data_IF_327644552231
#
_entry.id   IF_327644552231
#
_cell.length_a   1.000
_cell.length_b   1.000
_cell.length_c   1.000
_cell.angle_alpha   90.00
_cell.angle_beta   90.00
_cell.angle_gamma   90.00
#
_symmetry.space_group_name_H-M   'P 1'
#
loop_
_entity.id
_entity.type
_entity.pdbx_description
1 polymer ?
#
# COMPACT_ATOMS: atom_id res chain seq x y z
N UNK A 1 -7.53 34.67 -13.81
CA UNK A 1 -8.01 33.80 -12.59
C UNK A 1 -7.39 33.93 -11.20
N UNK A 2 -6.28 34.76 -11.07
CA UNK A 2 -5.77 34.72 -9.82
C UNK A 2 -6.86 36.22 -9.32
N UNK A 3 -6.73 37.10 -10.65
CA UNK A 3 -7.68 38.53 -9.55
C UNK A 3 -8.86 37.69 -9.17
N UNK A 4 -9.68 37.38 -10.14
CA UNK A 4 -11.24 36.47 -9.66
C UNK A 4 -11.37 35.88 -8.32
N UNK A 5 -10.37 35.18 -8.03
CA UNK A 5 -10.06 34.77 -6.97
C UNK A 5 -10.01 35.54 -6.24
N UNK A 6 -9.05 36.61 -5.91
CA UNK A 6 -8.84 37.46 -5.34
C UNK A 6 -9.83 38.33 -4.89
N UNK A 7 -10.82 38.81 -6.14
CA UNK A 7 -12.31 39.50 -5.35
C UNK A 7 -13.27 38.71 -5.12
N UNK A 8 -12.81 37.51 -5.29
CA UNK A 8 -13.98 36.41 -4.59
C UNK A 8 -13.26 36.15 -3.05
N UNK A 9 -12.23 36.15 -2.73
CA UNK A 9 -11.70 36.78 -1.32
C UNK A 9 -12.03 37.41 -0.26
N UNK A 10 -11.89 38.81 -1.52
CA UNK A 10 -12.47 39.94 -1.09
C UNK A 10 -13.95 40.46 -0.56
N UNK A 11 -14.68 39.57 -1.59
CA UNK A 11 -16.33 39.91 -1.50
C UNK A 11 -16.17 38.84 -0.49
N UNK A 12 -16.14 37.66 0.13
CA UNK A 12 -17.22 37.10 0.55
C UNK A 12 -16.29 36.46 2.16
N UNK A 13 -14.96 37.10 2.24
CA UNK A 13 -14.33 36.88 3.25
C UNK A 13 -13.83 35.10 3.78
N UNK A 14 -13.53 34.57 2.60
CA UNK A 14 -13.22 33.40 2.61
C UNK A 14 -11.94 32.95 1.48
N UNK A 15 -11.35 32.14 1.67
CA UNK A 15 -10.19 31.82 1.50
C UNK A 15 -10.37 30.95 -0.30
N UNK A 16 -9.97 32.21 -1.22
CA UNK A 16 -10.16 31.18 -2.61
C UNK A 16 -8.88 30.91 -3.34
N UNK A 17 -8.97 29.53 -3.33
CA UNK A 17 -7.33 28.94 -4.41
C UNK A 17 -7.61 28.79 -6.46
N UNK A 18 -6.85 29.50 -6.99
CA UNK A 18 -7.40 29.40 -8.57
C UNK A 18 -6.10 28.69 -8.56
N UNK A 19 -7.25 27.53 -9.70
CA UNK A 19 -5.79 26.34 -9.90
C UNK A 19 -6.05 26.22 -11.42
N UNK A 20 -5.01 26.13 -12.06
CA UNK A 20 -5.21 25.72 -13.42
C UNK A 20 -4.77 24.22 -13.89
N UNK A 21 -5.97 23.16 -14.58
CA UNK A 21 -5.57 21.98 -14.86
C UNK A 21 -5.70 21.96 -16.18
N UNK A 22 -5.28 20.75 -16.71
CA UNK A 22 -4.93 20.71 -18.29
C UNK A 22 -5.85 19.81 -18.57
N UNK A 23 -6.90 19.10 -18.01
CA UNK A 23 -8.36 18.78 -17.96
C UNK A 23 -8.03 17.68 -18.75
N UNK A 24 -9.05 17.17 -19.87
CA UNK A 24 -8.68 16.08 -21.07
C UNK A 24 -7.64 16.27 -21.64
N UNK A 25 -6.67 17.56 -21.86
CA UNK A 25 -5.88 17.60 -22.97
C UNK A 25 -4.34 17.33 -22.80
N UNK A 26 -4.33 16.98 -21.63
CA UNK A 26 -2.63 16.21 -21.22
C UNK A 26 -2.72 16.15 -19.86
N UNK A 27 -1.45 15.73 -19.34
CA UNK A 27 -1.13 15.12 -18.08
C UNK A 27 -1.81 14.14 -17.61
N UNK A 28 -1.08 13.63 -15.88
CA UNK A 28 -1.87 12.31 -15.15
C UNK A 28 -2.78 12.81 -14.76
N UNK A 29 -3.66 11.86 -13.83
CA UNK A 29 -4.17 12.38 -12.45
C UNK A 29 -3.68 12.91 -11.24
N UNK A 30 -2.10 11.92 -11.09
CA UNK A 30 -1.10 12.70 -10.52
C UNK A 30 -0.51 14.10 -10.57
N UNK A 31 -0.88 14.52 -11.74
CA UNK A 31 -0.57 16.10 -11.81
C UNK A 31 -0.98 17.31 -11.05
N UNK A 32 -2.81 16.63 -11.25
CA UNK A 32 -3.52 17.48 -10.99
C UNK A 32 -3.49 17.27 -9.13
N UNK A 33 -3.76 15.95 -9.00
CA UNK A 33 -3.29 15.92 -7.28
C UNK A 33 -2.16 16.17 -6.46
N UNK A 34 -1.18 16.60 -7.09
CA UNK A 34 0.08 17.20 -6.37
C UNK A 34 -0.18 18.63 -6.58
N UNK A 35 -0.44 19.12 -7.86
CA UNK A 35 -0.51 20.97 -7.56
C UNK A 35 -1.64 21.22 -6.92
N UNK A 36 -2.64 20.10 -6.54
CA UNK A 36 -3.55 20.63 -5.42
C UNK A 36 -3.10 20.81 -3.59
N UNK A 37 -2.29 19.57 -3.88
CA UNK A 37 -1.60 19.41 -2.74
C UNK A 37 -0.85 20.47 -2.60
N UNK A 38 0.03 21.25 -3.20
CA UNK A 38 0.97 22.17 -3.25
C UNK A 38 0.47 23.79 -2.95
N UNK A 39 -0.87 23.67 -3.71
CA UNK A 39 -1.31 25.12 -3.79
C UNK A 39 -1.99 25.35 -1.99
N UNK A 40 -2.36 24.00 -1.63
CA UNK A 40 -3.20 23.96 -0.13
C UNK A 40 -2.08 24.16 1.09
N UNK A 41 -0.76 23.20 0.51
CA UNK A 41 0.26 23.59 1.38
C UNK A 41 0.93 25.18 1.88
N UNK A 42 1.10 25.56 1.02
CA UNK A 42 1.83 26.86 0.86
C UNK A 42 0.95 28.01 0.86
N UNK A 43 -0.70 27.94 0.63
CA UNK A 43 -1.62 28.59 1.48
C UNK A 43 -1.79 28.84 2.83
N UNK A 44 -2.23 27.35 3.33
CA UNK A 44 -2.61 27.33 4.26
C UNK A 44 -2.16 26.21 5.40
N UNK A 45 -0.53 26.02 5.17
CA UNK A 45 0.33 25.47 6.59
C UNK A 45 1.38 26.54 6.94
N UNK A 46 1.38 26.70 8.08
CA UNK A 46 1.82 27.89 8.72
C UNK A 46 2.77 27.10 10.00
N UNK A 47 3.61 27.86 10.66
CA UNK A 47 4.77 27.55 11.28
C UNK A 47 4.25 27.38 12.77
N UNK A 48 4.19 26.15 13.37
CA UNK A 48 4.17 25.33 14.62
C UNK A 48 4.96 25.39 15.36
N UNK A 49 4.80 24.87 16.88
CA UNK A 49 6.05 24.13 17.66
C UNK A 49 5.62 22.72 17.40
N UNK A 50 7.14 22.01 16.66
CA UNK A 50 6.07 20.58 16.78
C UNK A 50 5.68 20.08 18.47
N UNK A 51 4.92 19.50 18.37
CA UNK A 51 4.29 18.22 19.71
C UNK A 51 5.02 17.26 19.65
N UNK A 52 5.94 16.27 20.38
CA UNK A 52 6.28 15.66 20.60
C UNK A 52 5.89 14.07 20.65
N UNK A 53 5.70 13.50 19.86
CA UNK A 53 4.89 12.10 19.18
C UNK A 53 3.69 12.39 18.35
N UNK A 54 3.62 13.03 18.04
CA UNK A 54 2.59 13.68 16.86
C UNK A 54 3.31 13.60 15.57
N UNK A 55 2.53 12.44 15.13
CA UNK A 55 2.85 12.26 13.31
C UNK A 55 1.79 12.59 12.34
N UNK A 56 2.46 13.21 11.25
CA UNK A 56 1.52 12.72 10.31
C UNK A 56 1.52 12.34 9.31
N UNK A 57 0.57 11.03 9.09
CA UNK A 57 0.69 10.54 7.58
C UNK A 57 -0.12 11.07 6.36
N UNK A 58 1.42 10.95 5.08
CA UNK A 58 1.22 11.35 4.21
C UNK A 58 0.74 10.53 2.91
N UNK A 59 -0.32 10.95 2.56
CA UNK A 59 -0.81 9.96 1.26
C UNK A 59 -2.28 9.55 1.68
N UNK A 60 -2.97 8.63 0.60
CA UNK A 60 -4.44 8.73 0.88
C UNK A 60 -4.34 7.33 1.52
N UNK A 61 -3.95 6.14 0.71
CA UNK A 61 -4.19 5.06 0.72
C UNK A 61 -5.44 4.53 1.19
N UNK A 62 -6.83 4.43 0.96
CA UNK A 62 -7.95 4.26 1.34
C UNK A 62 -8.81 5.02 2.36
N UNK A 63 -7.62 6.05 3.16
CA UNK A 63 -8.20 7.58 3.71
C UNK A 63 -7.70 6.85 5.26
N UNK A 64 -7.92 7.06 6.83
CA UNK A 64 -7.38 7.07 7.86
C UNK A 64 -8.28 6.19 8.50
N UNK A 65 -9.21 5.87 7.61
CA UNK A 65 -9.85 4.20 8.52
C UNK A 65 -9.58 3.21 7.86
N UNK A 66 -8.92 3.14 6.57
CA UNK A 66 -8.43 1.81 5.47
C UNK A 66 -7.35 1.36 6.39
N UNK A 67 -7.42 -0.51 5.69
CA UNK A 67 -6.27 -0.94 6.65
C UNK A 67 -4.82 -0.37 6.57
N UNK A 68 -4.58 0.09 5.61
CA UNK A 68 -3.09 0.64 5.69
C UNK A 68 -3.22 1.70 6.67
N UNK A 69 -3.56 2.36 6.99
CA UNK A 69 -3.71 3.62 7.91
C UNK A 69 -4.03 3.14 9.52
N UNK A 70 -4.81 2.04 9.59
CA UNK A 70 -5.17 1.47 10.67
C UNK A 70 -3.76 0.55 11.33
N UNK A 71 -3.23 0.19 10.10
CA UNK A 71 -1.77 -0.85 10.67
C UNK A 71 -0.64 0.06 10.81
N UNK A 72 -0.16 1.16 9.84
CA UNK A 72 0.60 2.11 10.27
C UNK A 72 0.36 2.79 11.95
N UNK A 73 -0.92 3.45 11.99
CA UNK A 73 -1.58 3.88 13.21
C UNK A 73 -0.78 2.58 14.81
N UNK A 74 -1.34 1.56 14.49
CA UNK A 74 -1.22 0.52 14.81
C UNK A 74 0.29 -0.05 15.36
N UNK A 75 1.65 0.17 14.66
CA UNK A 75 2.74 -0.27 14.67
C UNK A 75 3.62 1.30 14.95
N UNK A 76 2.89 2.65 14.96
CA UNK A 76 3.26 4.07 15.51
C UNK A 76 3.30 3.91 16.97
N UNK A 77 2.28 3.38 17.17
CA UNK A 77 1.48 3.40 18.77
C UNK A 77 2.61 2.85 19.79
N UNK A 78 3.30 1.13 18.89
CA UNK A 78 4.11 0.85 19.64
C UNK A 78 5.39 1.44 20.47
N UNK A 79 5.73 2.77 19.15
CA UNK A 79 6.86 3.86 20.03
C UNK A 79 6.25 4.81 20.88
N UNK A 80 4.76 5.00 20.83
CA UNK A 80 4.22 5.66 21.74
C UNK A 80 3.67 7.19 20.82
N UNK A 81 3.67 6.55 19.34
CA UNK A 81 3.47 7.77 18.74
C UNK A 81 2.45 7.97 18.08
N UNK A 82 1.11 9.20 17.90
CA UNK A 82 0.09 9.29 17.55
C UNK A 82 -0.03 9.87 16.29
N UNK A 83 -0.89 9.21 15.38
CA UNK A 83 -1.07 10.24 14.40
C UNK A 83 -2.52 10.87 14.63
N UNK A 84 -2.45 12.34 14.44
CA UNK A 84 -3.46 13.43 14.59
C UNK A 84 -3.90 13.89 13.25
N UNK A 85 -3.44 13.83 12.29
CA UNK A 85 -4.21 13.63 10.69
C UNK A 85 -3.56 12.90 9.81
N UNK A 86 -3.39 12.71 8.70
CA UNK A 86 -3.59 12.10 7.35
C UNK A 86 -4.15 13.23 5.86
N UNK A 87 -2.81 13.72 5.51
CA UNK A 87 -3.32 14.59 4.49
C UNK A 87 -2.52 13.91 3.43
N UNK A 88 -3.25 14.08 1.98
CA UNK A 88 -4.39 15.06 1.67
C UNK A 88 -6.15 14.41 1.78
N UNK A 89 -7.03 15.47 2.47
CA UNK A 89 -8.09 14.87 2.27
C UNK A 89 -9.00 14.75 3.26
N UNK A 90 -8.63 14.68 4.64
CA UNK A 90 -8.68 14.24 5.92
C UNK A 90 -8.99 15.06 7.17
N UNK A 91 -8.23 16.44 6.66
CA UNK A 91 -8.18 17.35 7.46
C UNK A 91 -8.96 18.25 7.04
N UNK A 92 -10.06 18.61 8.40
CA UNK A 92 -10.71 20.01 8.52
C UNK A 92 -10.07 21.21 8.10
N UNK A 93 -10.71 21.93 7.39
CA UNK A 93 -10.15 23.09 6.82
C UNK A 93 -9.44 24.02 8.23
N UNK A 94 -10.21 23.95 8.96
CA UNK A 94 -9.99 24.59 9.76
C UNK A 94 -8.82 24.42 11.10
N UNK A 95 -8.34 23.17 11.02
CA UNK A 95 -7.25 22.45 11.20
C UNK A 95 -5.98 21.96 10.12
N UNK A 96 -5.93 22.88 9.45
CA UNK A 96 -4.52 22.79 7.98
C UNK A 96 -3.57 23.15 9.04
N UNK A 97 -3.49 24.71 9.79
CA UNK A 97 -2.61 25.52 9.98
C UNK A 97 -2.12 24.13 11.25
N UNK A 98 -2.41 23.08 11.87
CA UNK A 98 -2.26 22.56 12.91
C UNK A 98 -1.27 21.31 12.68
N UNK A 99 -1.33 20.71 11.14
CA UNK A 99 -0.46 20.33 10.38
C UNK A 99 0.56 19.64 10.72
N UNK A 100 1.38 21.18 10.26
CA UNK A 100 3.01 21.43 11.28
C UNK A 100 3.18 21.25 12.26
N UNK A 101 2.05 21.07 13.19
CA UNK A 101 2.71 20.29 14.83
C UNK A 101 3.41 19.04 14.86
N UNK A 102 3.34 18.63 13.92
CA UNK A 102 3.73 17.25 13.68
C UNK A 102 5.53 16.95 14.18
N UNK A 103 5.66 15.80 14.79
CA UNK A 103 7.18 16.18 15.03
C UNK A 103 7.78 14.82 13.71
N UNK A 104 7.44 14.06 13.20
CA UNK A 104 7.38 13.61 12.46
C UNK A 104 6.19 13.06 11.12
N UNK A 105 6.68 13.22 9.82
CA UNK A 105 5.68 12.95 8.75
C UNK A 105 5.83 11.06 8.21
N UNK A 106 5.32 10.20 8.08
CA UNK A 106 5.05 9.35 7.25
C UNK A 106 4.80 8.79 6.25
N UNK A 107 4.97 8.46 4.85
CA UNK A 107 4.55 8.69 4.18
C UNK A 107 3.83 7.13 3.82
N UNK A 108 2.86 7.01 3.30
CA UNK A 108 1.97 5.96 2.98
C UNK A 108 2.35 5.91 1.00
N UNK A 109 2.11 4.68 0.91
CA UNK A 109 2.60 4.33 -0.32
C UNK A 109 3.09 3.18 -0.96
N UNK A 110 3.46 2.79 -2.01
CA UNK A 110 3.91 1.64 -2.21
C UNK A 110 5.95 2.47 -3.02
N UNK A 111 6.54 1.26 -3.68
CA UNK A 111 7.91 1.57 -3.75
C UNK A 111 7.64 1.75 -5.58
N UNK A 112 6.73 1.45 -6.09
CA UNK A 112 6.08 1.90 -8.06
C UNK A 112 5.56 3.26 -8.03
N UNK A 113 5.46 3.99 -6.48
CA UNK A 113 4.92 5.31 -6.86
C UNK A 113 5.47 6.45 -6.99
N UNK A 114 5.22 7.12 -7.83
CA UNK A 114 6.04 8.74 -8.29
C UNK A 114 6.21 9.40 -6.88
N UNK A 115 7.55 9.85 -7.25
CA UNK A 115 8.53 11.03 -6.09
C UNK A 115 7.35 11.61 -5.59
N UNK A 116 6.88 11.90 -6.28
CA UNK A 116 5.44 13.59 -5.52
C UNK A 116 5.54 13.51 -4.32
N UNK A 117 5.10 12.07 -3.95
CA UNK A 117 4.73 12.41 -2.33
C UNK A 117 5.61 13.03 -1.11
N UNK A 118 7.04 12.37 -1.71
CA UNK A 118 8.20 12.40 -1.25
C UNK A 118 8.90 13.88 -1.43
N UNK A 119 8.83 14.22 -2.26
CA UNK A 119 8.39 15.92 -2.69
C UNK A 119 7.98 16.44 -1.53
N UNK A 120 6.82 16.42 -1.36
CA UNK A 120 6.28 17.32 -0.33
C UNK A 120 6.60 16.56 0.89
N UNK A 121 7.18 15.74 1.61
CA UNK A 121 8.14 15.29 2.74
C UNK A 121 8.94 16.04 2.78
N UNK A 122 10.18 16.14 1.58
CA UNK A 122 10.71 17.06 1.84
C UNK A 122 10.50 18.57 1.71
N UNK A 123 10.08 18.93 1.31
CA UNK A 123 9.39 19.95 1.51
C UNK A 123 8.47 20.71 2.85
N UNK A 124 8.27 20.00 3.62
CA UNK A 124 7.62 19.67 4.98
C UNK A 124 9.15 19.95 5.86
N UNK A 125 9.85 18.90 5.55
CA UNK A 125 11.21 19.31 6.53
C UNK A 125 11.72 20.36 6.51
N UNK A 126 11.85 20.82 4.17
CA UNK A 126 12.94 22.03 4.76
C UNK A 126 12.01 22.97 5.50
N UNK A 127 10.91 23.51 4.95
CA UNK A 127 10.10 24.31 5.68
C UNK A 127 9.68 24.78 7.00
N UNK A 128 9.47 23.30 7.75
CA UNK A 128 8.43 23.68 8.77
C UNK A 128 9.72 22.69 9.68
N UNK A 129 10.96 22.02 9.52
CA UNK A 129 11.52 21.04 10.53
C UNK A 129 11.13 19.45 10.72
N UNK A 130 10.01 19.39 10.10
CA UNK A 130 9.38 18.10 10.45
C UNK A 130 9.63 16.80 9.07
N UNK A 131 10.78 16.24 10.37
CA UNK A 131 11.49 15.25 9.65
C UNK A 131 10.50 13.60 8.89
N UNK A 132 11.00 13.16 8.05
CA UNK A 132 9.82 12.53 7.54
C UNK A 132 10.31 10.47 7.26
N UNK A 133 9.96 9.83 7.58
CA UNK A 133 9.92 8.20 7.19
C UNK A 133 9.42 8.07 5.92
N UNK A 134 10.33 7.37 4.97
CA UNK A 134 9.96 7.27 3.82
C UNK A 134 11.03 5.83 3.31
N UNK A 135 10.83 6.34 1.48
CA UNK A 135 11.52 5.12 0.76
C UNK A 135 11.60 3.55 1.49
N UNK A 136 10.84 3.43 2.64
CA UNK A 136 10.48 2.12 2.90
C UNK A 136 9.08 2.17 3.17
N UNK A 137 8.27 1.15 3.02
CA UNK A 137 6.85 1.12 3.45
C UNK A 137 6.79 -0.91 3.85
N UNK A 138 5.26 -0.52 4.89
CA UNK A 138 4.98 -1.57 5.51
C UNK A 138 4.22 -2.66 4.68
N UNK A 139 4.77 -2.95 3.75
CA UNK A 139 3.96 -4.02 2.29
C UNK A 139 4.85 -5.24 2.49
N UNK A 140 4.19 -6.64 2.68
CA UNK A 140 4.56 -7.83 3.13
C UNK A 140 5.65 -7.68 4.09
N UNK A 141 5.98 -8.79 4.76
CA UNK A 141 6.59 -9.49 5.74
C UNK A 141 8.22 -8.78 6.05
N UNK A 142 8.89 -8.54 5.02
CA UNK A 142 9.93 -8.30 4.77
C UNK A 142 10.12 -6.17 4.89
N UNK A 143 9.08 -5.98 3.97
CA UNK A 143 8.99 -4.38 3.54
C UNK A 143 8.49 -4.10 5.41
N UNK A 144 7.39 -4.31 5.81
CA UNK A 144 7.36 -3.90 6.96
C UNK A 144 8.21 -4.44 8.49
N UNK A 145 9.48 -5.62 8.40
CA UNK A 145 10.73 -5.39 9.39
C UNK A 145 11.83 -4.25 9.20
N UNK A 146 11.47 -3.98 7.66
CA UNK A 146 12.33 -3.26 7.17
C UNK A 146 12.41 -1.52 7.55
N UNK A 147 10.63 -1.36 7.34
CA UNK A 147 9.84 -0.30 8.35
C UNK A 147 9.88 -0.11 9.41
N UNK A 148 9.61 -1.02 10.40
CA UNK A 148 10.13 -1.17 11.89
C UNK A 148 11.46 -0.77 12.39
N UNK A 149 12.52 -1.12 11.74
CA UNK A 149 13.85 -0.72 12.08
C UNK A 149 13.98 0.43 11.87
N UNK A 150 13.53 0.72 10.24
CA UNK A 150 13.60 2.29 10.27
C UNK A 150 13.37 3.25 10.91
N UNK A 151 11.50 2.97 11.67
CA UNK A 151 11.20 3.89 12.70
C UNK A 151 12.00 3.73 13.62
N UNK A 152 12.21 2.14 14.38
CA UNK A 152 13.41 2.04 15.86
C UNK A 152 14.12 3.00 15.51
N UNK A 153 15.36 2.88 14.74
CA UNK A 153 16.26 4.28 14.38
C UNK A 153 15.89 5.33 14.45
N UNK A 154 14.76 6.23 13.70
CA UNK A 154 15.16 7.31 14.11
C UNK A 154 14.51 7.65 15.22
N UNK A 155 13.55 6.52 15.83
CA UNK A 155 13.48 7.36 17.18
C UNK A 155 14.37 6.63 18.37
N UNK A 156 15.70 5.99 18.37
CA UNK A 156 16.40 6.00 18.89
C UNK A 156 16.40 4.23 20.11
N UNK A 157 15.61 3.98 19.24
CA UNK A 157 14.57 2.42 20.04
C UNK A 157 14.93 1.44 19.44
N UNK A 158 16.23 0.87 19.16
CA UNK A 158 16.40 -0.16 17.88
C UNK A 158 15.88 -1.48 18.92
N UNK A 159 16.24 -1.73 19.98
CA UNK A 159 15.47 -2.94 21.19
C UNK A 159 14.59 -3.40 21.18
N UNK A 160 13.68 -2.14 20.71
CA UNK A 160 12.10 -2.11 20.82
C UNK A 160 11.33 -2.53 19.71
N UNK A 161 12.04 -2.51 18.15
CA UNK A 161 11.79 -2.52 17.00
C UNK A 161 12.06 -3.73 17.29
N UNK A 162 13.29 -4.54 17.58
CA UNK A 162 13.92 -6.19 17.64
C UNK A 162 12.40 -6.58 18.44
N UNK A 163 12.12 -6.11 19.30
CA UNK A 163 11.04 -6.87 20.54
C UNK A 163 9.73 -6.69 19.89
N UNK A 164 9.28 -5.73 19.14
CA UNK A 164 8.01 -6.30 18.17
C UNK A 164 7.71 -6.50 16.72
N UNK A 165 9.23 -6.62 16.11
CA UNK A 165 9.33 -7.62 15.23
C UNK A 165 9.18 -9.17 15.65
N UNK A 166 9.63 -9.84 16.94
CA UNK A 166 9.76 -10.74 17.34
C UNK A 166 8.65 -11.35 17.60
N UNK A 167 7.83 -10.33 18.63
CA UNK A 167 6.28 -10.37 18.77
C UNK A 167 4.83 -10.87 17.26
N UNK A 168 5.41 -9.81 16.14
CA UNK A 168 4.76 -9.76 14.99
C UNK A 168 4.98 -11.08 14.59
N UNK A 169 6.46 -11.91 14.31
CA UNK A 169 6.81 -12.96 13.39
C UNK A 169 5.94 -14.01 14.19
N UNK A 170 6.02 -14.25 15.55
CA UNK A 170 5.53 -15.58 16.16
C UNK A 170 4.19 -15.28 15.87
N UNK A 171 3.25 -14.13 16.15
CA UNK A 171 1.91 -13.83 15.40
C UNK A 171 1.85 -14.29 14.27
N UNK A 172 2.16 -14.25 13.33
CA UNK A 172 2.52 -15.08 11.90
C UNK A 172 2.58 -16.04 12.13
N UNK A 173 3.58 -16.96 12.74
CA UNK A 173 3.94 -18.49 12.68
C UNK A 173 2.58 -18.97 13.58
N UNK A 174 2.39 -18.56 14.30
CA UNK A 174 1.18 -19.51 14.78
C UNK A 174 0.10 -19.45 13.78
N UNK A 175 -0.42 -18.79 13.18
CA UNK A 175 -1.59 -18.51 12.09
C UNK A 175 -0.96 -19.56 10.86
N UNK A 176 0.09 -19.41 10.87
CA UNK A 176 0.94 -20.07 9.60
C UNK A 176 0.46 -21.62 9.86
N UNK A 177 1.45 -22.13 11.10
CA UNK A 177 1.09 -23.32 12.07
C UNK A 177 -0.14 -23.92 11.57
N UNK A 178 -1.21 -23.44 12.16
CA UNK A 178 -2.77 -23.38 12.07
C UNK A 178 -3.22 -23.51 10.45
N UNK A 179 -2.87 -23.09 9.48
CA UNK A 179 -3.04 -23.29 8.21
C UNK A 179 -2.51 -24.52 7.66
N UNK A 180 -1.41 -24.67 7.72
CA UNK A 180 -0.50 -26.01 7.05
C UNK A 180 -1.30 -27.05 6.68
N UNK A 181 -2.02 -27.19 7.80
CA UNK A 181 -2.95 -28.52 7.17
C UNK A 181 -3.57 -28.63 6.76
N UNK A 182 -4.17 -27.20 5.64
CA UNK A 182 -5.16 -27.74 4.67
C UNK A 182 -4.00 -26.96 3.39
N UNK A 183 -3.37 -26.00 3.39
CA UNK A 183 -2.24 -25.03 2.35
C UNK A 183 -1.34 -25.74 1.56
N UNK A 184 -0.61 -26.77 2.69
CA UNK A 184 0.83 -27.41 2.50
C UNK A 184 0.35 -28.71 1.22
N UNK A 185 1.14 -28.46 0.20
CA UNK A 185 1.45 -28.90 -1.22
C UNK A 185 0.36 -28.90 -2.40
N UNK A 186 -0.31 -27.53 -1.69
CA UNK A 186 -1.50 -26.80 -2.40
C UNK A 186 -1.19 -25.56 -3.77
N UNK A 187 -1.44 -25.54 -4.66
CA UNK A 187 -0.78 -24.99 -6.12
C UNK A 187 -1.99 -23.86 -6.03
N UNK A 188 -0.84 -22.74 -6.04
CA UNK A 188 -1.89 -21.50 -6.36
C UNK A 188 -0.90 -21.16 -7.86
N UNK A 189 -2.18 -20.20 -8.65
CA UNK A 189 -1.25 -19.90 -9.77
C UNK A 189 -2.12 -18.24 -9.98
N UNK A 190 -1.15 -17.38 -10.14
CA UNK A 190 -1.28 -15.81 -10.11
C UNK A 190 -1.49 -15.11 -11.23
N UNK A 191 -2.90 -14.38 -11.69
CA UNK A 191 -2.94 -13.33 -12.57
C UNK A 191 -2.79 -12.10 -12.04
N UNK A 192 -1.79 -11.59 -13.37
CA UNK A 192 -1.64 -10.40 -13.30
C UNK A 192 -2.46 -9.16 -14.43
N UNK A 193 -3.30 -8.65 -13.62
CA UNK A 193 -3.81 -7.18 -14.85
C UNK A 193 -3.32 -5.89 -14.66
N UNK A 194 -2.55 -5.78 -13.76
CA UNK A 194 -2.22 -4.36 -13.00
C UNK A 194 -0.52 -4.13 -13.21
N UNK A 195 0.14 -3.28 -13.56
CA UNK A 195 1.29 -2.49 -13.48
C UNK A 195 1.97 -2.74 -12.54
N UNK A 196 3.41 -2.63 -12.31
CA UNK A 196 4.30 -2.83 -11.06
C UNK A 196 3.88 -1.38 -10.10
N UNK A 197 3.41 -0.47 -10.58
CA UNK A 197 2.80 0.69 -9.48
C UNK A 197 1.96 0.38 -8.35
N UNK A 198 1.57 -0.36 -8.90
CA UNK A 198 0.26 -1.25 -8.61
C UNK A 198 0.22 -2.48 -7.35
N UNK A 199 0.59 -3.53 -8.00
CA UNK A 199 1.23 -4.86 -7.53
C UNK A 199 2.57 -5.21 -7.91
N UNK A 200 3.11 -5.83 -6.81
CA UNK A 200 4.45 -6.32 -7.46
C UNK A 200 3.97 -8.47 -6.91
N UNK A 201 4.10 -9.20 -7.59
CA UNK A 201 3.95 -10.67 -7.35
C UNK A 201 4.89 -10.96 -6.64
N UNK A 202 6.21 -10.79 -6.11
CA UNK A 202 7.06 -11.28 -5.45
C UNK A 202 6.83 -11.28 -3.97
N UNK A 203 5.84 -10.16 -2.57
CA UNK A 203 5.29 -10.34 -2.01
C UNK A 203 3.80 -11.55 -1.81
N UNK A 204 3.52 -12.09 -2.54
CA UNK A 204 2.15 -12.93 -2.61
C UNK A 204 2.95 -13.39 -2.81
N UNK A 205 4.00 -14.50 -3.39
CA UNK A 205 5.05 -15.45 -3.82
C UNK A 205 5.09 -16.01 -2.33
N UNK A 206 6.15 -15.05 -1.89
CA UNK A 206 6.33 -15.40 -0.11
C UNK A 206 5.50 -15.69 0.60
N UNK A 207 4.50 -15.03 0.55
CA UNK A 207 2.82 -15.55 1.24
C UNK A 207 2.73 -16.90 1.07
N UNK A 208 2.58 -17.50 -0.19
CA UNK A 208 2.61 -18.66 -0.69
C UNK A 208 3.48 -19.71 -0.27
N UNK A 209 4.81 -19.23 -0.48
CA UNK A 209 5.77 -20.12 0.14
C UNK A 209 5.84 -20.02 1.69
N UNK A 210 5.37 -19.60 2.40
CA UNK A 210 5.24 -19.37 3.61
C UNK A 210 4.15 -20.01 3.94
N UNK A 211 3.03 -20.56 3.61
CA UNK A 211 1.78 -21.20 3.69
C UNK A 211 2.26 -22.90 2.72
N UNK A 212 3.67 -23.34 2.26
CA UNK A 212 4.02 -24.58 1.87
C UNK A 212 3.26 -24.54 0.82
N UNK A 213 2.71 -23.68 0.75
CA UNK A 213 1.93 -23.72 -1.03
C UNK A 213 2.83 -23.74 -2.51
N UNK A 214 2.76 -24.34 -3.61
CA UNK A 214 3.72 -24.05 -4.82
C UNK A 214 2.90 -23.34 -5.43
N UNK A 215 3.68 -22.15 -5.81
CA UNK A 215 3.17 -21.08 -6.94
C UNK A 215 3.55 -21.75 -8.40
N UNK A 216 2.29 -22.07 -8.83
CA UNK A 216 2.57 -22.79 -10.43
C UNK A 216 2.98 -22.36 -11.41
N UNK A 217 2.61 -21.31 -11.19
CA UNK A 217 2.96 -20.12 -12.46
C UNK A 217 2.32 -18.72 -12.26
N UNK A 218 2.74 -17.75 -12.89
CA UNK A 218 2.51 -16.55 -12.88
C UNK A 218 2.07 -16.16 -14.84
N UNK A 219 0.97 -15.26 -14.61
CA UNK A 219 0.76 -15.15 -16.07
C UNK A 219 0.51 -13.51 -16.17
N UNK A 220 0.49 -12.87 -16.87
CA UNK A 220 0.34 -11.53 -17.11
C UNK A 220 -0.52 -11.02 -17.96
N UNK A 221 -1.76 -10.19 -17.71
CA UNK A 221 -3.00 -9.79 -19.14
C UNK A 221 -2.44 -8.88 -20.16
N UNK A 222 -2.57 -9.20 -21.49
CA UNK A 222 -2.13 -8.29 -22.58
C UNK A 222 -2.46 -6.76 -22.43
N UNK A 223 -2.92 -6.14 -21.16
CA UNK A 223 -2.80 -4.97 -20.63
C UNK A 223 -2.08 -4.41 -20.35
N UNK A 224 -0.27 -5.29 -19.83
CA UNK A 224 0.88 -5.02 -19.01
C UNK A 224 1.37 -4.43 -20.46
N UNK A 225 2.50 -3.61 -19.89
CA UNK A 225 3.56 -3.16 -20.92
C UNK A 225 4.58 -4.24 -20.91
N UNK A 226 5.36 -4.28 -22.20
CA UNK A 226 6.65 -5.25 -21.82
C UNK A 226 7.48 -5.18 -20.93
N UNK A 227 8.01 -3.42 -20.46
CA UNK A 227 9.00 -3.03 -19.36
C UNK A 227 7.98 -3.24 -17.73
N UNK A 228 6.93 -3.34 -17.23
CA UNK A 228 6.40 -3.71 -16.10
C UNK A 228 6.31 -5.43 -16.50
N UNK A 229 6.32 -5.97 -17.35
CA UNK A 229 6.78 -7.79 -16.94
C UNK A 229 8.32 -7.94 -17.15
N UNK A 230 8.66 -7.08 -17.78
CA UNK A 230 10.37 -7.40 -17.32
C UNK A 230 10.63 -7.26 -15.88
N UNK A 231 10.61 -6.55 -15.53
CA UNK A 231 11.13 -6.03 -14.49
C UNK A 231 10.16 -6.99 -12.87
N UNK A 232 9.07 -7.37 -13.46
CA UNK A 232 8.54 -8.75 -12.49
C UNK A 232 9.03 -9.61 -12.63
N UNK A 233 9.49 -10.28 -13.97
CA UNK A 233 9.96 -11.04 -14.30
C UNK A 233 11.07 -11.76 -13.38
N UNK A 234 12.10 -10.17 -13.47
CA UNK A 234 13.10 -10.65 -12.88
C UNK A 234 13.16 -10.54 -11.11
N UNK A 235 12.33 -9.95 -10.71
CA UNK A 235 11.93 -10.29 -9.15
C UNK A 235 11.27 -11.46 -8.50
N UNK A 236 10.60 -12.31 -9.93
CA UNK A 236 9.82 -13.72 -9.61
C UNK A 236 10.96 -14.63 -10.12
N UNK A 237 11.86 -14.32 -10.63
CA UNK A 237 13.44 -15.38 -10.86
C UNK A 237 13.76 -15.76 -9.31
N UNK A 238 14.07 -14.58 -8.90
CA UNK A 238 14.66 -14.34 -7.78
C UNK A 238 14.19 -15.18 -6.77
N UNK A 239 13.00 -15.38 -7.11
CA UNK A 239 12.42 -16.29 -5.76
C UNK A 239 11.90 -17.64 -5.75
N UNK A 240 12.89 -18.39 -7.19
CA UNK A 240 12.68 -19.82 -7.65
C UNK A 240 12.38 -20.25 -9.62
N UNK A 241 12.36 -21.25 -9.14
CA UNK A 241 11.51 -21.74 -10.73
C UNK A 241 10.18 -21.76 -10.95
N UNK A 242 9.62 -20.26 -10.62
CA UNK A 242 8.44 -20.08 -10.79
C UNK A 242 7.86 -20.20 -12.32
N UNK A 243 7.02 -20.61 -13.31
CA UNK A 243 6.73 -20.10 -14.67
C UNK A 243 6.26 -19.09 -14.95
N UNK A 244 6.59 -18.38 -15.67
CA UNK A 244 6.14 -16.96 -16.21
C UNK A 244 5.28 -16.81 -17.78
N UNK A 245 4.26 -16.61 -17.48
CA UNK A 245 3.51 -17.11 -18.91
C UNK A 245 2.73 -15.98 -19.61
N UNK A 246 2.52 -15.34 -20.90
CA UNK A 246 1.50 -14.31 -21.52
C UNK A 246 0.14 -15.05 -21.26
N UNK A 247 -0.78 -14.43 -21.27
CA UNK A 247 -2.42 -14.58 -21.33
C UNK A 247 -2.83 -16.23 -22.00
N UNK A 248 -2.28 -16.27 -22.91
CA UNK A 248 -3.41 -17.50 -23.78
C UNK A 248 -2.70 -18.86 -23.14
N UNK A 249 -1.39 -18.61 -23.05
CA UNK A 249 -0.49 -20.03 -22.14
C UNK A 249 -1.01 -20.12 -20.89
N UNK A 250 -0.70 -18.79 -19.97
CA UNK A 250 -0.95 -19.08 -18.86
C UNK A 250 -2.75 -18.97 -18.54
N UNK A 251 -3.57 -18.83 -19.18
CA UNK A 251 -5.32 -19.45 -19.18
C UNK A 251 -5.07 -20.70 -19.35
N UNK A 252 -4.29 -21.65 -20.02
CA UNK A 252 -4.42 -23.57 -20.26
C UNK A 252 -3.78 -23.59 -18.65
N UNK A 253 -2.44 -23.32 -18.45
CA UNK A 253 -1.80 -23.62 -17.16
C UNK A 253 -2.35 -23.19 -15.90
N UNK A 254 -3.28 -22.50 -15.62
CA UNK A 254 -3.64 -22.04 -14.15
C UNK A 254 -4.81 -23.10 -13.63
N UNK A 255 -5.22 -23.87 -15.03
CA UNK A 255 -6.58 -24.86 -14.51
C UNK A 255 -5.52 -26.45 -13.74
N UNK A 256 -4.41 -26.25 -14.02
CA UNK A 256 -3.67 -27.45 -12.76
C UNK A 256 -3.71 -26.93 -11.53
N UNK A 257 -4.31 -25.32 -10.98
CA UNK A 257 -3.96 -24.91 -9.83
C UNK A 257 -5.00 -25.51 -9.19
N UNK A 258 -4.78 -25.27 -7.60
CA UNK A 258 -6.39 -25.16 -7.13
C UNK A 258 -7.19 -24.10 -6.38
N UNK A 259 -6.04 -23.21 -6.57
CA UNK A 259 -7.23 -21.57 -6.45
C UNK A 259 -6.03 -20.46 -7.40
N UNK A 260 -6.99 -19.85 -7.84
CA UNK A 260 -6.07 -18.93 -8.62
C UNK A 260 -6.19 -17.10 -7.62
N UNK A 261 -4.95 -16.83 -7.74
CA UNK A 261 -5.13 -15.51 -7.27
C UNK A 261 -4.72 -14.39 -8.06
N UNK A 262 -5.53 -13.11 -8.33
CA UNK A 262 -5.77 -12.67 -9.69
C UNK A 262 -6.04 -11.22 -9.19
N UNK A 263 -5.89 -9.74 -10.50
CA UNK A 263 -6.06 -8.74 -9.84
C UNK A 263 -6.98 -8.58 -10.58
N UNK A 264 -7.92 -9.13 -11.57
CA UNK A 264 -9.00 -9.53 -12.51
C UNK A 264 -9.81 -10.57 -12.38
N UNK A 265 -11.01 -10.50 -12.62
CA UNK A 265 -11.57 -11.75 -12.64
C UNK A 265 -11.49 -12.38 -13.47
N UNK A 266 -11.60 -13.56 -13.81
CA UNK A 266 -11.13 -14.35 -14.88
C UNK A 266 -12.50 -15.17 -15.03
N UNK A 267 -13.88 -14.83 -15.87
CA UNK A 267 -15.31 -15.20 -15.81
C UNK A 267 -15.55 -16.90 -16.09
N UNK A 268 -14.68 -17.59 -17.06
CA UNK A 268 -14.68 -19.07 -17.38
C UNK A 268 -14.20 -19.85 -16.25
N UNK A 269 -13.42 -19.68 -15.58
CA UNK A 269 -12.08 -20.09 -14.78
C UNK A 269 -13.09 -21.62 -13.96
N UNK A 270 -12.64 -22.23 -13.53
CA UNK A 270 -13.11 -23.34 -13.14
C UNK A 270 -12.90 -23.30 -11.48
N UNK A 271 -11.90 -22.52 -11.75
CA UNK A 271 -11.12 -22.64 -10.10
C UNK A 271 -11.96 -21.43 -9.33
N UNK A 272 -11.43 -21.53 -8.13
CA UNK A 272 -11.75 -20.48 -6.75
C UNK A 272 -10.85 -19.21 -7.22
N UNK A 273 -11.61 -18.21 -6.72
CA UNK A 273 -10.39 -17.02 -7.26
C UNK A 273 -10.59 -16.34 -5.80
N UNK A 274 -8.97 -15.83 -5.40
CA UNK A 274 -9.39 -14.57 -4.62
C UNK A 274 -8.28 -13.50 -5.27
N UNK A 275 -8.91 -12.27 -4.60
CA UNK A 275 -8.71 -11.33 -5.74
C UNK A 275 -7.76 -10.13 -4.91
N UNK A 276 -6.63 -9.94 -5.36
CA UNK A 276 -5.59 -9.12 -4.84
C UNK A 276 -6.02 -7.69 -4.92
N UNK A 277 -6.26 -6.95 -3.81
CA UNK A 277 -6.66 -5.71 -3.75
C UNK A 277 -5.52 -4.97 -4.67
N UNK A 278 -5.92 -3.81 -5.12
CA UNK A 278 -5.23 -2.80 -6.02
C UNK A 278 -4.41 -1.96 -4.29
N UNK A 279 -4.56 -1.31 -3.43
CA UNK A 279 -4.17 -0.89 -2.34
C UNK A 279 -3.45 -2.14 -2.07
N UNK A 280 -2.41 -2.33 -2.09
CA UNK A 280 -1.80 -3.23 -1.14
C UNK A 280 -1.82 -3.08 0.73
N UNK A 281 -2.29 -4.69 0.93
CA UNK A 281 -2.27 -4.43 2.48
C UNK A 281 -1.11 -4.10 3.13
N UNK A 282 -1.00 -3.45 4.31
CA UNK A 282 -0.04 -3.00 5.15
C UNK A 282 0.14 -4.15 6.48
N UNK A 283 1.55 -3.96 6.44
CA UNK A 283 1.86 -4.59 8.06
C UNK A 283 1.75 -6.20 8.06
N UNK A 284 1.85 -6.35 9.26
CA UNK A 284 1.40 -7.60 10.14
C UNK A 284 -0.14 -8.31 9.47
N UNK A 285 -1.58 -7.32 10.12
CA UNK A 285 -2.46 -7.42 10.22
C UNK A 285 -2.68 -7.67 8.77
N UNK A 286 -2.16 -7.06 7.19
CA UNK A 286 -2.62 -7.03 6.28
C UNK A 286 -1.70 -8.96 6.05
N UNK A 287 -1.07 -8.94 5.91
CA UNK A 287 -0.16 -10.52 5.74
C UNK A 287 -1.15 -11.37 5.97
N UNK A 288 -1.74 -11.35 7.77
CA UNK A 288 -2.70 -11.81 8.39
C UNK A 288 -4.10 -12.28 7.45
N UNK A 289 -4.79 -11.01 6.84
CA UNK A 289 -5.50 -11.22 6.74
C UNK A 289 -5.93 -11.76 5.13
N UNK A 290 -4.97 -11.47 4.02
CA UNK A 290 -4.58 -11.94 2.95
C UNK A 290 -4.42 -13.94 3.02
N UNK A 291 -3.77 -14.06 4.15
CA UNK A 291 -3.29 -15.67 4.15
C UNK A 291 -4.83 -16.50 4.78
N UNK A 292 -5.36 -15.81 5.99
CA UNK A 292 -6.39 -16.11 6.38
C UNK A 292 -7.88 -16.25 5.02
N UNK A 293 -7.88 -15.28 4.36
CA UNK A 293 -9.01 -15.06 3.07
C UNK A 293 -8.11 -16.58 2.19
N UNK A 294 -7.18 -16.63 1.70
CA UNK A 294 -6.73 -17.77 1.50
C UNK A 294 -7.00 -18.82 1.79
N UNK A 295 -6.91 -19.37 3.43
CA UNK A 295 -7.49 -20.55 3.82
C UNK A 295 -8.89 -20.71 3.91
N UNK A 296 -9.38 -19.68 4.13
CA UNK A 296 -11.13 -19.60 4.35
C UNK A 296 -11.07 -20.44 2.73
N UNK A 297 -10.62 -19.87 1.47
CA UNK A 297 -11.21 -20.00 0.19
C UNK A 297 -11.03 -21.64 -0.02
N UNK A 298 -9.61 -22.16 0.55
CA UNK A 298 -9.53 -23.63 0.22
C UNK A 298 -10.10 -24.53 1.23
N UNK A 299 -10.65 -23.87 2.20
CA UNK A 299 -11.65 -24.97 3.19
C UNK A 299 -13.06 -24.81 2.34
N UNK A 300 -13.89 -24.12 1.17
CA UNK A 300 -14.90 -23.94 1.04
C UNK A 300 -15.04 -25.54 0.28
N UNK A 301 -16.68 -25.78 0.66
CA UNK A 301 -17.18 -27.06 0.13
C UNK A 301 -18.00 -26.32 -1.68
N UNK A 302 -18.21 -27.55 -2.38
CA UNK A 302 -19.30 -27.03 -3.50
C UNK A 302 -18.92 -26.57 -4.70
N UNK A 303 -19.27 -25.53 -5.01
CA UNK A 303 -19.07 -25.15 -6.40
C UNK A 303 -18.15 -24.33 -6.99
N UNK A 304 -16.82 -24.03 -7.97
CA UNK A 304 -16.13 -23.48 -7.65
C UNK A 304 -16.78 -22.63 -8.52
N UNK A 305 -15.52 -21.28 -8.76
CA UNK A 305 -16.11 -20.43 -9.54
C UNK A 305 -16.81 -19.36 -8.61
N UNK A 306 -16.57 -17.83 -9.44
CA UNK A 306 -16.77 -16.34 -8.29
C UNK A 306 -15.71 -15.89 -7.62
N UNK A 307 -15.32 -14.61 -7.81
CA UNK A 307 -14.45 -14.16 -7.16
C UNK A 307 -14.42 -14.00 -5.08
N UNK A 308 -13.77 -13.81 -4.93
CA UNK A 308 -13.93 -13.79 -3.65
C UNK A 308 -12.56 -12.21 -2.45
N UNK A 309 -13.04 -11.81 -1.94
CA UNK A 309 -12.07 -10.51 -1.36
C UNK A 309 -11.95 -10.80 -0.06
N UNK A 310 -10.74 -10.10 0.09
CA UNK A 310 -9.92 -10.04 1.30
C UNK A 310 -10.53 -9.35 2.13
N UNK A 311 -11.05 -9.71 2.92
CA UNK A 311 -11.35 -9.08 4.12
C UNK A 311 -10.88 -8.60 5.08
N UNK A 312 -10.29 -7.39 5.44
CA UNK A 312 -10.01 -6.03 6.29
C UNK A 312 -10.82 -5.94 7.25
#
# INVERSE_FOLDING_TARGET
MDEEARQAEETYGIPVLSMAFSGFLGGEYSDGYYKTMDAIMRRFFKKQDHKKGKVLLLGDQMGPEGQYAREVKRLLSFFGLTVDFQFPGYVPFSKWSQVTEASLSVLLGTAGQPEGMKERALWLEREFGIPFLGDCYPLGLEGTWLWIRRLADFMKEKDKGEALIREEMERVEKRVSAFLPVTEGKKAFIAIGRGRRWYHPSGTIQSLQRLHMEPAGVMFFSNLTEEDMAADREEISALGDIPVYHEEEGQKAMETADVLLTTNEIYDSSLRQLFIPMVPLAGTEGELAFLTSLYRLLCRHGRKGGMTYVKM
#
